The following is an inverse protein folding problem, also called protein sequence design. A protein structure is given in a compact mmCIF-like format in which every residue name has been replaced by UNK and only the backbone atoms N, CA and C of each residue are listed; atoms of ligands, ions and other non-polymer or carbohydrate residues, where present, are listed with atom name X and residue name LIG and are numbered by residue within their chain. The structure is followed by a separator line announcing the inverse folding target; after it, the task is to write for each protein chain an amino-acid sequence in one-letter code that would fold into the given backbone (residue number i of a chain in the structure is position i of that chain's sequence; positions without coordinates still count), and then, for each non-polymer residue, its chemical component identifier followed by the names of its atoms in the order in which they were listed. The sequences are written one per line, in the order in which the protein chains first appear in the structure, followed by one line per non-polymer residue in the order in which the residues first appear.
data_IF_201973685516
#
_entry.id   IF_201973685516
#
_cell.length_a   1.000
_cell.length_b   1.000
_cell.length_c   1.000
_cell.angle_alpha   90.00
_cell.angle_beta   90.00
_cell.angle_gamma   90.00
#
_symmetry.space_group_name_H-M   'P 1'
#
loop_
_entity.id
_entity.type
_entity.pdbx_description
1 polymer ?
#
# COMPACT_ATOMS: atom_id res chain seq x y z
N UNK A 1 3.32 -13.33 -1.35
CA UNK A 1 2.59 -12.73 -2.88
C UNK A 1 1.69 -11.67 -3.14
N UNK A 2 1.83 -10.81 -3.97
CA UNK A 2 1.74 -9.19 -3.83
C UNK A 2 1.16 -8.87 -5.30
N UNK A 3 0.88 -7.69 -5.31
CA UNK A 3 0.11 -7.00 -7.06
C UNK A 3 1.28 -6.44 -7.27
N UNK A 4 1.52 -6.08 -8.60
CA UNK A 4 2.46 -5.80 -9.28
C UNK A 4 1.56 -4.83 -9.87
N UNK A 5 2.52 -3.31 -9.28
CA UNK A 5 1.66 -1.92 -9.99
C UNK A 5 2.43 -1.38 -11.28
N UNK A 6 1.97 -0.38 -12.46
CA UNK A 6 2.45 0.62 -13.35
C UNK A 6 4.04 0.34 -12.29
N UNK A 7 5.15 1.15 -13.86
CA UNK A 7 6.40 1.30 -13.32
C UNK A 7 6.49 2.59 -12.95
N UNK A 8 7.40 2.53 -12.08
CA UNK A 8 8.03 3.92 -11.91
C UNK A 8 9.27 4.23 -12.11
N UNK A 9 10.37 5.24 -12.18
CA UNK A 9 11.93 4.96 -12.30
C UNK A 9 12.40 3.79 -11.69
N UNK A 10 13.92 3.76 -12.33
CA UNK A 10 14.59 2.65 -10.81
C UNK A 10 15.50 3.32 -10.26
N UNK A 11 15.73 2.72 -9.47
CA UNK A 11 16.15 3.40 -7.70
C UNK A 11 17.11 1.92 -7.42
N UNK A 12 18.35 2.49 -6.76
CA UNK A 12 19.46 1.47 -6.30
C UNK A 12 19.31 1.69 -4.49
N UNK A 13 18.16 2.15 -4.13
CA UNK A 13 17.47 2.05 -2.35
C UNK A 13 17.46 0.86 -2.22
N UNK A 14 18.19 0.78 -0.88
CA UNK A 14 18.08 -0.69 -0.07
C UNK A 14 18.11 -0.23 1.25
N UNK A 15 17.13 -0.84 2.00
CA UNK A 15 17.14 -0.82 3.63
C UNK A 15 17.51 -2.32 4.36
N UNK A 16 18.00 -2.22 5.87
CA UNK A 16 17.70 -2.74 6.29
C UNK A 16 16.48 -3.72 6.82
N UNK A 17 16.48 -4.94 6.70
CA UNK A 17 15.35 -6.03 6.66
C UNK A 17 14.51 -5.49 8.08
N UNK A 18 13.07 -5.03 7.30
CA UNK A 18 12.22 -4.51 8.53
C UNK A 18 10.58 -5.52 8.02
N UNK A 19 10.08 -5.43 8.96
CA UNK A 19 8.58 -6.22 9.23
C UNK A 19 8.07 -5.49 7.68
N UNK A 20 7.50 -6.57 7.23
CA UNK A 20 7.01 -6.54 6.17
C UNK A 20 4.98 -6.63 6.30
N UNK A 21 4.58 -5.40 6.38
CA UNK A 21 3.08 -5.01 6.70
C UNK A 21 1.89 -5.56 5.46
N UNK A 22 1.05 -6.22 6.21
CA UNK A 22 -0.19 -6.26 4.73
C UNK A 22 -0.60 -5.09 4.06
N UNK A 23 -0.53 -4.76 3.01
CA UNK A 23 -0.77 -3.44 2.57
C UNK A 23 0.02 -2.60 2.10
N UNK A 24 1.42 -2.77 2.60
CA UNK A 24 2.57 -1.67 2.40
C UNK A 24 2.67 -2.27 1.07
N UNK A 25 2.96 -1.18 0.10
CA UNK A 25 3.58 -1.08 -0.86
C UNK A 25 5.10 -0.68 -1.07
N UNK A 26 5.62 -2.35 -1.91
CA UNK A 26 7.06 -2.45 -1.46
C UNK A 26 7.79 -1.63 -2.76
N UNK A 27 8.68 -0.89 -3.08
CA UNK A 27 9.34 -0.20 -4.00
C UNK A 27 10.68 -0.97 -4.60
N UNK A 28 10.54 -2.10 -5.62
CA UNK A 28 11.88 -2.68 -6.02
C UNK A 28 13.09 -1.66 -6.79
N UNK A 29 13.60 -2.21 -6.98
CA UNK A 29 15.23 -1.61 -7.50
C UNK A 29 14.59 -1.70 -9.07
N UNK A 30 14.21 -2.24 -9.77
CA UNK A 30 13.78 -2.00 -11.05
C UNK A 30 12.39 -1.20 -11.23
N UNK A 31 12.22 -0.38 -10.23
CA UNK A 31 11.08 1.27 -10.41
C UNK A 31 9.32 0.19 -10.52
N UNK A 32 8.88 -1.14 -10.31
CA UNK A 32 7.67 -1.84 -10.07
C UNK A 32 7.45 -2.17 -8.54
N UNK A 33 6.51 -1.08 -8.44
CA UNK A 33 6.39 -0.87 -6.49
C UNK A 33 5.01 -2.95 -6.90
N UNK A 34 4.98 -3.19 -5.56
CA UNK A 34 3.92 -3.97 -5.45
C UNK A 34 3.70 -3.69 -3.76
N UNK A 35 2.32 -4.20 -4.24
CA UNK A 35 1.29 -4.27 -2.92
C UNK A 35 1.64 -5.91 -1.75
N UNK A 36 1.52 -5.39 -1.04
CA UNK A 36 2.05 -7.05 -0.37
C UNK A 36 0.79 -7.41 0.18
N UNK A 37 0.55 -8.76 -0.38
CA UNK A 37 -0.50 -9.19 0.60
C UNK A 37 -0.55 -10.00 1.90
N UNK A 38 -1.92 -10.24 2.27
CA UNK A 38 -1.67 -11.06 3.88
C UNK A 38 -0.12 -12.40 3.92
N UNK A 39 -0.30 -12.97 2.56
CA UNK A 39 0.67 -14.18 2.59
C UNK A 39 2.27 -13.47 1.91
N UNK A 40 2.45 -12.07 2.12
CA UNK A 40 3.44 -11.62 2.30
C UNK A 40 4.70 -11.75 2.71
N UNK A 41 6.00 -11.95 1.96
CA UNK A 41 7.07 -11.93 3.00
C UNK A 41 7.24 -11.61 4.41
N UNK A 42 7.58 -11.73 5.03
CA UNK A 42 7.72 -11.66 6.90
C UNK A 42 8.48 -10.20 7.14
N UNK A 43 9.65 -10.42 6.14
CA UNK A 43 10.71 -9.68 6.21
C UNK A 43 11.24 -8.64 4.75
N UNK A 44 11.23 -7.57 4.81
CA UNK A 44 11.87 -7.47 3.49
C UNK A 44 13.21 -6.10 3.40
N UNK A 45 14.40 -6.39 2.34
CA UNK A 45 14.65 -5.48 2.50
C UNK A 45 14.74 -4.06 1.53
N UNK A 46 13.17 -3.93 0.86
CA UNK A 46 13.20 -3.34 0.01
C UNK A 46 12.17 -1.63 0.87
N UNK A 47 12.63 -0.66 0.55
CA UNK A 47 11.62 0.85 0.83
C UNK A 47 10.30 0.00 0.91
N UNK A 48 9.74 1.03 1.61
CA UNK A 48 7.87 0.73 1.97
C UNK A 48 7.45 1.71 2.14
N UNK A 49 7.22 3.05 1.51
CA UNK A 49 7.08 4.29 1.66
C UNK A 49 5.44 4.43 2.36
N UNK A 50 4.59 3.55 1.58
CA UNK A 50 3.05 4.18 1.84
C UNK A 50 3.17 2.75 2.43
N UNK A 51 1.40 2.75 3.24
CA UNK A 51 0.84 1.68 3.77
C UNK A 51 -0.58 1.30 2.95
N UNK A 52 -1.49 0.98 2.48
CA UNK A 52 -2.72 0.92 2.32
C UNK A 52 -3.89 0.66 3.26
N UNK A 53 -4.71 1.51 3.92
CA UNK A 53 -5.54 1.79 4.74
C UNK A 53 -6.27 0.76 4.89
N UNK A 54 -6.93 -0.30 6.23
CA UNK A 54 -7.54 -0.91 7.15
C UNK A 54 -8.49 -0.81 5.63
N UNK A 55 -9.05 -0.09 5.77
CA UNK A 55 -10.59 0.25 5.20
C UNK A 55 -10.84 0.09 3.23
N UNK A 56 -9.34 0.01 2.89
CA UNK A 56 -9.11 -0.36 1.65
C UNK A 56 -8.79 -1.77 1.40
N UNK A 57 -7.96 -2.16 2.28
CA UNK A 57 -7.43 -3.92 1.76
C UNK A 57 -8.64 -4.96 1.11
N UNK A 58 -9.64 -4.85 1.53
CA UNK A 58 -10.62 -6.09 0.84
C UNK A 58 -10.70 -5.08 -0.59
N UNK A 59 -10.77 -4.18 -0.74
CA UNK A 59 -10.95 -3.84 -2.42
C UNK A 59 -9.90 -3.87 -3.08
N UNK A 60 -8.60 -4.14 -2.26
CA UNK A 60 -7.55 -3.94 -3.04
C UNK A 60 -7.60 -5.57 -4.01
N UNK A 61 -8.14 -6.28 -2.69
CA UNK A 61 -7.69 -7.56 -2.83
C UNK A 61 -8.61 -8.36 -3.70
N UNK A 62 -9.40 -7.69 -4.38
CA UNK A 62 -10.72 -7.85 -5.61
C UNK A 62 -10.24 -7.40 -6.88
N UNK A 63 -9.46 -6.56 -6.80
CA UNK A 63 -8.64 -6.37 -8.38
C UNK A 63 -8.39 -7.16 -9.53
N UNK A 64 -8.21 -6.77 -10.22
CA UNK A 64 -7.93 -8.21 -11.77
C UNK A 64 -6.93 -7.53 -12.15
N UNK A 65 -5.83 -7.81 -12.79
CA UNK A 65 -4.82 -7.75 -13.95
C UNK A 65 -5.44 -6.80 -15.22
N UNK A 66 -5.21 -5.84 -15.37
CA UNK A 66 -5.65 -4.77 -16.26
C UNK A 66 -6.44 -3.32 -15.67
N UNK A 67 -7.06 -3.99 -14.32
CA UNK A 67 -7.79 -2.67 -13.38
C UNK A 67 -6.62 -1.35 -13.10
N UNK A 68 -7.42 -0.18 -12.99
CA UNK A 68 -6.37 1.21 -13.01
C UNK A 68 -7.24 1.44 -11.77
N UNK A 69 -6.09 1.81 -10.58
CA UNK A 69 -6.17 2.48 -9.70
C UNK A 69 -5.32 3.33 -9.46
N UNK A 70 -6.02 5.14 -8.93
CA UNK A 70 -5.24 6.05 -8.07
C UNK A 70 -5.12 5.72 -6.70
N UNK A 71 -3.74 5.71 -6.24
CA UNK A 71 -3.47 6.10 -4.79
C UNK A 71 -3.50 7.71 -4.63
N UNK A 72 -4.20 7.57 -3.49
CA UNK A 72 -4.66 9.12 -2.68
C UNK A 72 -3.89 9.02 -1.02
N UNK A 73 -2.88 9.66 -0.85
CA UNK A 73 -2.63 9.66 0.74
C UNK A 73 -3.63 10.25 1.61
N UNK A 74 -3.32 9.94 2.92
CA UNK A 74 -4.83 10.13 4.01
C UNK A 74 -3.85 10.27 5.04
N UNK A 75 -4.46 11.30 5.78
CA UNK A 75 -3.81 11.26 7.02
C UNK A 75 -4.27 10.08 8.21
N UNK A 76 -3.63 9.93 8.95
CA UNK A 76 -4.08 8.88 10.10
C UNK A 76 -5.68 9.00 10.97
N UNK A 77 -5.86 10.32 10.85
CA UNK A 77 -7.89 10.56 11.47
C UNK A 77 -8.59 10.07 10.01
N UNK A 78 -8.66 10.19 8.92
CA UNK A 78 -8.95 10.17 8.12
C UNK A 78 -8.81 8.57 7.84
N UNK A 79 -8.04 8.04 7.83
CA UNK A 79 -7.68 6.49 7.70
C UNK A 79 -8.50 5.54 8.78
N UNK A 80 -8.85 6.59 10.41
CA UNK A 80 -9.55 6.08 11.51
C UNK A 80 -10.92 6.21 11.14
N UNK A 81 -11.32 7.35 10.61
CA UNK A 81 -12.76 7.51 9.99
C UNK A 81 -13.02 6.50 9.26
N UNK A 82 -12.22 6.46 7.71
CA UNK A 82 -12.76 5.76 7.07
C UNK A 82 -12.70 3.75 7.73
N UNK A 83 -12.14 3.77 8.29
CA UNK A 83 -11.96 2.20 8.72
C UNK A 83 -13.37 2.61 9.47
N UNK A 84 -13.94 3.24 10.60
CA UNK A 84 -15.35 3.29 11.10
C UNK A 84 -16.10 3.15 10.60
N UNK A 85 -15.95 3.98 9.27
CA UNK A 85 -17.38 3.67 8.63
C UNK A 85 -17.54 1.95 7.18
N UNK A 86 -16.41 1.55 7.40
CA UNK A 86 -16.46 0.17 6.34
C UNK A 86 -16.49 -0.87 7.16
N UNK A 87 -16.88 -0.49 8.78
CA UNK A 87 -17.53 -1.90 9.97
C UNK A 87 -18.92 -1.91 9.69
N UNK A 88 -20.01 -0.92 8.74
CA UNK A 88 -20.94 -0.50 9.01
C UNK A 88 -22.14 -0.74 7.78
N UNK A 89 -21.53 -0.87 6.68
CA UNK A 89 -22.31 -2.03 5.72
C UNK A 89 -21.77 -1.44 4.09
N UNK A 90 -21.55 -2.70 3.74
CA UNK A 90 -21.92 -2.96 1.50
C UNK A 90 -20.42 -2.04 1.56
N UNK A 91 -19.66 -2.95 0.35
CA UNK A 91 -18.37 -2.94 -0.10
C UNK A 91 -18.75 -2.14 -1.55
N UNK A 92 -18.69 -0.63 -1.60
CA UNK A 92 -18.65 0.06 -2.99
C UNK A 92 -17.47 -0.47 -3.11
N UNK A 93 -17.55 -0.59 -4.65
CA UNK A 93 -16.38 -0.70 -5.51
C UNK A 93 -15.20 0.79 -5.40
N UNK A 94 -14.71 0.99 -4.92
CA UNK A 94 -13.66 2.13 -4.81
C UNK A 94 -12.58 2.33 -5.89
N UNK A 95 -12.82 3.16 -7.50
CA UNK A 95 -11.76 3.30 -8.04
C UNK A 95 -10.74 4.13 -7.33
N UNK A 96 -10.69 4.32 -6.81
CA UNK A 96 -9.03 4.74 -5.46
C UNK A 96 -8.71 3.80 -4.24
N UNK A 97 -7.88 4.11 -3.99
CA UNK A 97 -7.16 3.56 -2.29
C UNK A 97 -6.49 4.48 -1.99
N UNK A 98 -6.73 4.55 -0.40
CA UNK A 98 -6.11 5.07 0.36
C UNK A 98 -4.55 5.46 0.91
N UNK A 99 -3.59 5.40 0.92
CA UNK A 99 -2.22 5.71 1.28
C UNK A 99 -2.24 5.87 2.70
N UNK A 100 -2.07 5.37 4.14
CA UNK A 100 -1.63 5.76 5.33
C UNK A 100 0.25 5.94 4.79
N UNK A 101 0.83 6.97 5.24
CA UNK A 101 1.99 7.28 4.97
C UNK A 101 2.68 6.94 6.39
N UNK A 102 3.64 5.76 6.12
CA UNK A 102 4.46 4.91 7.66
C UNK A 102 5.34 6.03 8.01
N UNK A 103 5.41 6.64 8.81
CA UNK A 103 6.38 7.61 9.39
C UNK A 103 7.83 7.02 10.59
N UNK A 104 8.52 6.10 9.21
CA UNK A 104 10.11 6.16 9.60
C UNK A 104 10.94 6.23 8.66
N UNK A 105 11.25 8.16 8.54
CA UNK A 105 12.37 8.01 7.90
C UNK A 105 11.92 9.20 6.37
N UNK A 106 10.65 9.43 6.51
CA UNK A 106 10.50 10.80 5.53
C UNK A 106 10.36 11.98 5.90
N UNK A 107 11.72 12.98 6.07
CA UNK A 107 11.43 13.62 5.73
C UNK A 107 10.62 14.88 4.18
N UNK A 108 9.42 15.26 5.05
CA UNK A 108 8.83 16.27 4.29
C UNK A 108 9.67 17.32 3.68
N UNK A 109 9.85 17.71 2.69
CA UNK A 109 10.60 19.02 2.32
C UNK A 109 10.09 19.52 1.22
#
# INVERSE_FOLDING_TARGET
TGLRLSKTDPHTLEIPSEPATFGAIQLTPNGTPILLGPDGPTLGGYPKPAVVIRADRDFAGRLMPGDTVRFVLVTRAEAEAAWAKSTDEKGQKRAQIALGLNARGFRTS
#
